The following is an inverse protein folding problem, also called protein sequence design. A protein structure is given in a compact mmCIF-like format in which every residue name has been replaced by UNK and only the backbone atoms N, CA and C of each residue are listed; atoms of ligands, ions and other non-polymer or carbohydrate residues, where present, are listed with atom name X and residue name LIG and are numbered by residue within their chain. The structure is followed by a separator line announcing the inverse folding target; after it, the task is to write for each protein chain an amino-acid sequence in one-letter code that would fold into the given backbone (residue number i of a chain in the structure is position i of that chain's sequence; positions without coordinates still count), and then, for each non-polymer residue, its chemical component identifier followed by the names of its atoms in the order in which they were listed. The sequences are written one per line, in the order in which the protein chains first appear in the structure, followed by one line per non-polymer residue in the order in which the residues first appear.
data_IF_998560913759
#
_entry.id   IF_998560913759
#
_cell.length_a   1.000
_cell.length_b   1.000
_cell.length_c   1.000
_cell.angle_alpha   90.00
_cell.angle_beta   90.00
_cell.angle_gamma   90.00
#
_symmetry.space_group_name_H-M   'P 1'
#
loop_
_entity.id
_entity.type
_entity.pdbx_description
1 polymer ?
#
# COMPACT_ATOMS: atom_id res chain seq x y z
N UNK A 1 -40.02 3.30 75.77
CA UNK A 1 -40.82 2.55 74.57
C UNK A 1 -40.13 1.34 74.59
N UNK A 2 -40.52 0.26 73.89
CA UNK A 2 -40.06 -1.07 73.59
C UNK A 2 -39.77 -1.17 72.50
N UNK A 3 -38.52 -1.71 72.26
CA UNK A 3 -38.59 -2.27 70.53
C UNK A 3 -39.01 -2.74 70.00
N UNK A 4 -39.39 -2.18 68.44
CA UNK A 4 -40.48 -2.91 67.73
C UNK A 4 -39.83 -4.36 67.21
N UNK A 5 -41.05 -5.37 67.14
CA UNK A 5 -40.58 -6.73 67.24
C UNK A 5 -39.78 -7.12 65.49
N UNK A 6 -39.30 -7.94 65.54
CA UNK A 6 -38.52 -8.51 64.50
C UNK A 6 -39.28 -8.39 62.86
N UNK A 7 -39.13 -8.71 62.15
CA UNK A 7 -39.89 -8.93 60.96
C UNK A 7 -40.42 -10.03 60.89
N UNK A 8 -39.78 -11.44 61.48
CA UNK A 8 -40.21 -12.95 62.01
C UNK A 8 -41.45 -12.74 62.94
N UNK A 9 -41.10 -12.00 64.13
CA UNK A 9 -42.28 -12.01 64.80
C UNK A 9 -43.38 -11.67 64.49
N UNK A 10 -43.31 -10.31 64.10
CA UNK A 10 -44.25 -9.70 63.52
C UNK A 10 -45.58 -10.72 62.34
N UNK A 11 -44.65 -11.60 61.47
CA UNK A 11 -45.64 -12.38 60.55
C UNK A 11 -46.10 -13.45 61.35
N UNK A 12 -45.51 -13.80 62.75
CA UNK A 12 -46.10 -14.89 63.71
C UNK A 12 -47.10 -14.53 64.12
N UNK A 13 -46.96 -13.06 64.71
CA UNK A 13 -48.02 -12.62 65.35
C UNK A 13 -49.43 -12.10 64.42
N UNK A 14 -49.00 -11.79 63.56
CA UNK A 14 -49.95 -11.34 62.49
C UNK A 14 -51.21 -12.55 61.95
N UNK A 15 -50.29 -13.29 62.22
CA UNK A 15 -50.37 -15.29 61.56
C UNK A 15 -51.51 -15.62 62.37
N UNK A 16 -50.78 -15.84 63.49
CA UNK A 16 -51.43 -16.44 65.14
C UNK A 16 -52.91 -15.34 65.13
N UNK A 17 -53.36 -14.03 64.93
CA UNK A 17 -53.96 -13.65 65.06
C UNK A 17 -55.45 -14.08 64.06
N UNK A 18 -54.61 -13.57 63.18
CA UNK A 18 -55.81 -14.22 61.53
C UNK A 18 -56.33 -15.82 61.83
N UNK A 19 -55.72 -16.40 62.28
CA UNK A 19 -56.01 -17.70 62.56
C UNK A 19 -57.15 -18.00 63.85
N UNK A 20 -56.98 -16.98 64.68
CA UNK A 20 -57.63 -16.87 65.77
C UNK A 20 -59.10 -15.94 65.28
N UNK A 21 -58.82 -15.27 64.64
CA UNK A 21 -59.89 -14.73 64.04
C UNK A 21 -61.11 -15.55 63.13
N UNK A 22 -60.25 -16.22 62.49
CA UNK A 22 -60.84 -17.52 61.04
C UNK A 22 -61.34 -18.68 62.42
N UNK A 23 -60.85 -19.26 63.81
CA UNK A 23 -61.61 -19.57 64.48
C UNK A 23 -62.78 -19.34 65.28
N UNK A 24 -62.90 -17.96 65.58
CA UNK A 24 -64.26 -17.39 66.57
C UNK A 24 -65.00 -17.49 65.64
N UNK A 25 -65.20 -16.72 63.90
CA UNK A 25 -65.89 -16.47 62.81
C UNK A 25 -66.16 -17.68 62.74
N UNK A 26 -65.53 -18.97 62.31
CA UNK A 26 -65.70 -20.27 61.90
C UNK A 26 -66.59 -20.90 63.29
N UNK A 27 -66.39 -21.34 64.64
CA UNK A 27 -67.60 -21.12 65.23
C UNK A 27 -68.67 -20.66 65.33
N UNK A 28 -69.47 -19.05 64.94
CA UNK A 28 -70.54 -18.69 64.97
C UNK A 28 -70.89 -18.06 64.06
N UNK A 29 -70.71 -18.88 62.89
CA UNK A 29 -71.23 -18.55 62.01
C UNK A 29 -72.56 -19.90 61.08
N UNK A 30 -72.32 -20.76 61.89
CA UNK A 30 -73.42 -21.70 61.34
C UNK A 30 -74.95 -22.11 62.17
N UNK A 31 -75.02 -21.26 62.39
CA UNK A 31 -76.50 -20.92 62.69
C UNK A 31 -76.82 -20.08 61.55
N UNK A 32 -76.91 -19.07 60.72
CA UNK A 32 -76.99 -18.42 59.66
C UNK A 32 -76.23 -19.31 57.96
N UNK A 33 -77.60 -19.61 57.72
CA UNK A 33 -77.17 -20.48 56.56
C UNK A 33 -76.74 -19.86 55.57
N UNK A 34 -77.86 -18.66 55.53
CA UNK A 34 -77.44 -17.82 54.02
C UNK A 34 -76.03 -17.14 54.09
N UNK A 35 -75.67 -16.37 55.45
CA UNK A 35 -74.02 -15.90 55.40
C UNK A 35 -72.81 -16.86 54.59
N UNK A 36 -73.21 -18.41 55.16
CA UNK A 36 -72.17 -19.44 54.80
C UNK A 36 -71.76 -19.43 53.37
N UNK A 37 -73.44 -19.89 52.63
CA UNK A 37 -73.38 -19.54 51.00
C UNK A 37 -73.09 -18.26 50.26
N UNK A 38 -72.80 -17.16 50.87
CA UNK A 38 -72.47 -16.37 50.26
C UNK A 38 -70.67 -15.80 50.47
N UNK A 39 -70.81 -16.55 51.48
CA UNK A 39 -69.25 -16.43 52.05
C UNK A 39 -68.15 -17.78 50.74
N UNK A 40 -68.96 -18.88 50.98
CA UNK A 40 -68.77 -19.77 50.02
C UNK A 40 -68.57 -19.57 48.24
N UNK A 41 -69.74 -18.67 48.15
CA UNK A 41 -69.58 -18.17 46.73
C UNK A 41 -68.78 -16.99 46.34
N UNK A 42 -68.44 -15.95 47.16
CA UNK A 42 -67.48 -14.84 47.35
C UNK A 42 -65.98 -16.13 47.58
N UNK A 43 -65.82 -16.85 47.87
CA UNK A 43 -64.53 -18.06 48.04
C UNK A 43 -64.74 -18.41 46.77
N UNK A 44 -65.28 -18.56 46.26
CA UNK A 44 -65.39 -19.23 44.63
C UNK A 44 -64.81 -18.40 43.65
N UNK A 45 -65.47 -17.40 43.36
CA UNK A 45 -65.09 -16.00 42.87
C UNK A 45 -63.54 -15.17 42.94
N UNK A 46 -62.78 -15.25 44.43
CA UNK A 46 -62.23 -15.04 44.59
C UNK A 46 -60.68 -16.22 44.24
N UNK A 47 -61.49 -17.37 44.35
CA UNK A 47 -60.01 -18.42 43.57
C UNK A 47 -60.51 -18.61 42.02
N UNK A 48 -61.20 -18.45 41.42
CA UNK A 48 -61.10 -18.19 39.90
C UNK A 48 -60.25 -16.37 39.37
N UNK A 49 -60.27 -15.62 40.46
CA UNK A 49 -59.87 -14.57 39.86
C UNK A 49 -58.03 -14.47 40.07
N UNK A 50 -57.78 -15.24 41.67
CA UNK A 50 -56.75 -15.59 41.98
C UNK A 50 -56.19 -16.65 40.87
N UNK A 51 -56.61 -17.66 40.09
CA UNK A 51 -56.25 -18.53 39.17
C UNK A 51 -55.55 -17.59 38.14
N UNK A 52 -56.93 -16.51 37.66
CA UNK A 52 -56.36 -15.82 36.43
C UNK A 52 -54.99 -15.36 36.96
N UNK A 53 -55.17 -14.73 37.69
CA UNK A 53 -53.49 -13.67 38.22
C UNK A 53 -52.61 -14.69 37.88
N UNK A 54 -52.64 -15.69 38.16
CA UNK A 54 -51.22 -16.17 38.54
C UNK A 54 -51.28 -16.86 37.05
N UNK A 55 -52.16 -17.35 36.58
CA UNK A 55 -52.36 -17.69 35.04
C UNK A 55 -51.58 -16.43 33.82
N UNK A 56 -51.57 -14.95 34.34
CA UNK A 56 -51.18 -14.06 33.51
C UNK A 56 -49.75 -13.55 34.12
N UNK A 57 -49.92 -13.87 35.56
CA UNK A 57 -48.08 -13.23 36.12
C UNK A 57 -46.96 -14.52 35.50
N UNK A 58 -47.82 -15.92 35.16
CA UNK A 58 -46.74 -17.35 34.54
C UNK A 58 -46.91 -16.81 32.94
N UNK A 59 -47.52 -16.03 32.23
CA UNK A 59 -47.60 -15.23 30.88
C UNK A 59 -46.70 -14.61 30.53
N UNK A 60 -46.77 -13.73 31.17
CA UNK A 60 -45.87 -12.53 31.87
C UNK A 60 -44.79 -12.86 31.83
N UNK A 61 -44.35 -13.40 33.07
CA UNK A 61 -42.80 -14.21 33.23
C UNK A 61 -42.34 -15.22 31.94
N UNK A 62 -43.21 -15.85 31.14
CA UNK A 62 -42.77 -16.39 30.35
C UNK A 62 -42.44 -15.33 28.89
N UNK A 63 -42.87 -14.57 29.02
CA UNK A 63 -42.26 -13.77 27.43
C UNK A 63 -41.59 -12.89 27.87
N UNK A 64 -41.18 -12.38 29.44
CA UNK A 64 -39.95 -11.90 29.60
C UNK A 64 -38.50 -12.50 29.36
N UNK A 65 -38.95 -14.06 29.82
CA UNK A 65 -37.66 -15.25 29.76
C UNK A 65 -37.16 -15.18 28.56
N UNK A 66 -38.68 -15.29 27.28
CA UNK A 66 -37.99 -15.66 26.05
C UNK A 66 -37.27 -14.19 24.91
N UNK A 67 -38.00 -12.94 25.43
CA UNK A 67 -36.94 -11.87 25.02
C UNK A 67 -35.56 -11.75 26.06
N UNK A 68 -35.26 -12.00 26.72
CA UNK A 68 -34.34 -11.87 27.88
C UNK A 68 -32.83 -13.32 26.67
N UNK A 69 -33.77 -14.82 26.76
CA UNK A 69 -33.52 -15.34 26.33
C UNK A 69 -32.46 -15.01 24.68
N UNK A 70 -33.19 -14.13 24.09
CA UNK A 70 -33.06 -14.51 22.80
C UNK A 70 -31.75 -12.73 22.36
N UNK A 71 -32.13 -12.22 23.96
CA UNK A 71 -31.02 -10.99 23.86
C UNK A 71 -29.72 -11.10 24.43
N UNK A 72 -29.78 -12.35 24.87
CA UNK A 72 -28.42 -13.21 25.39
C UNK A 72 -27.90 -13.79 24.35
N UNK A 73 -28.73 -14.50 23.72
CA UNK A 73 -28.29 -14.90 22.43
C UNK A 73 -27.40 -14.09 21.19
N UNK A 74 -28.26 -13.39 21.34
CA UNK A 74 -27.79 -12.14 20.31
C UNK A 74 -26.36 -11.37 20.92
N UNK A 75 -26.08 -11.34 22.33
CA UNK A 75 -24.96 -10.58 22.69
C UNK A 75 -24.01 -11.57 22.79
N UNK A 76 -24.23 -12.94 23.21
CA UNK A 76 -23.30 -13.91 22.83
C UNK A 76 -23.00 -14.39 21.45
N UNK A 77 -23.34 -13.77 20.26
CA UNK A 77 -23.49 -13.89 18.90
C UNK A 77 -22.28 -12.71 18.51
N UNK A 78 -22.32 -11.55 18.90
CA UNK A 78 -21.93 -10.37 19.06
C UNK A 78 -20.14 -10.95 19.78
N UNK A 79 -20.29 -11.09 21.08
CA UNK A 79 -18.92 -11.32 21.33
C UNK A 79 -18.05 -12.25 20.58
N UNK A 80 -18.99 -13.50 20.25
CA UNK A 80 -18.15 -14.42 19.53
C UNK A 80 -17.92 -13.91 18.20
N UNK A 81 -18.67 -13.01 17.22
CA UNK A 81 -17.83 -12.73 15.96
C UNK A 81 -16.87 -11.13 16.49
N UNK A 82 -17.03 -10.83 17.61
CA UNK A 82 -16.44 -9.21 17.85
C UNK A 82 -14.76 -10.36 18.12
N UNK A 83 -14.90 -11.76 18.77
CA UNK A 83 -14.08 -12.21 18.76
C UNK A 83 -13.29 -12.77 17.65
N UNK A 84 -13.71 -13.53 17.38
CA UNK A 84 -13.61 -13.86 15.98
C UNK A 84 -12.66 -12.79 14.43
N UNK A 85 -13.65 -11.98 15.37
CA UNK A 85 -12.52 -10.36 14.37
C UNK A 85 -11.16 -10.25 14.84
N UNK A 86 -11.18 -10.07 16.46
CA UNK A 86 -10.02 -9.99 17.27
C UNK A 86 -9.06 -11.56 16.68
N UNK A 87 -9.36 -12.39 16.45
CA UNK A 87 -8.30 -14.17 16.06
C UNK A 87 -7.98 -13.16 14.74
N UNK A 88 -8.75 -13.04 13.85
CA UNK A 88 -8.18 -12.08 13.07
C UNK A 88 -6.91 -11.20 12.59
N UNK A 89 -7.17 -10.46 14.01
CA UNK A 89 -5.78 -9.33 14.57
C UNK A 89 -4.68 -10.46 14.64
N UNK A 90 -5.05 -11.57 15.36
CA UNK A 90 -3.85 -12.11 15.71
C UNK A 90 -3.18 -12.78 14.77
N UNK A 91 -3.71 -12.97 13.24
CA UNK A 91 -3.06 -12.86 12.04
C UNK A 91 -2.50 -12.03 11.68
N UNK A 92 -2.78 -11.14 11.82
CA UNK A 92 -2.16 -9.34 11.92
C UNK A 92 -1.05 -9.61 12.78
N UNK A 93 -0.80 -10.45 13.56
CA UNK A 93 0.77 -10.75 14.51
C UNK A 93 1.42 -11.10 13.68
N UNK A 94 1.09 -12.52 12.74
CA UNK A 94 1.96 -13.24 11.95
C UNK A 94 2.22 -12.16 10.80
N UNK A 95 1.53 -11.47 9.98
CA UNK A 95 1.91 -10.16 9.13
C UNK A 95 2.64 -9.52 9.33
N UNK A 96 2.60 -9.34 10.90
CA UNK A 96 3.51 -8.18 11.24
C UNK A 96 4.94 -8.86 11.36
N UNK A 97 4.97 -9.80 11.85
CA UNK A 97 6.40 -10.62 12.04
C UNK A 97 6.91 -11.07 10.62
N UNK A 98 6.15 -11.34 10.01
CA UNK A 98 6.51 -11.26 8.34
C UNK A 98 7.04 -10.17 7.95
N UNK A 99 6.25 -9.12 7.96
CA UNK A 99 6.82 -7.81 7.36
C UNK A 99 7.93 -6.98 8.24
N UNK A 100 8.39 -7.64 9.33
CA UNK A 100 9.67 -7.43 10.38
C UNK A 100 10.73 -7.81 9.79
N UNK A 101 10.30 -9.47 9.43
CA UNK A 101 11.32 -10.61 9.05
C UNK A 101 11.73 -9.30 7.25
N UNK A 102 10.50 -9.27 6.32
CA UNK A 102 10.88 -8.30 4.93
C UNK A 102 11.67 -7.08 5.22
N UNK A 103 11.22 -6.50 6.68
CA UNK A 103 11.70 -5.62 6.75
C UNK A 103 13.16 -5.26 7.30
N UNK A 104 13.57 -6.37 7.67
CA UNK A 104 15.03 -6.89 8.31
C UNK A 104 15.87 -7.01 6.88
N UNK A 105 15.50 -7.93 5.91
CA UNK A 105 15.94 -8.50 4.80
C UNK A 105 16.15 -6.84 3.55
N UNK A 106 15.57 -6.11 4.02
CA UNK A 106 15.77 -4.76 3.25
C UNK A 106 16.59 -4.15 3.54
N UNK A 107 16.70 -4.08 5.38
CA UNK A 107 17.77 -3.21 5.94
C UNK A 107 18.97 -4.04 5.61
N UNK A 108 19.37 -5.38 5.45
CA UNK A 108 20.47 -6.09 5.41
C UNK A 108 20.88 -5.95 3.70
N UNK A 109 19.65 -5.65 2.92
CA UNK A 109 20.72 -5.59 1.56
C UNK A 109 20.61 -4.02 1.38
N UNK A 110 20.35 -2.84 2.32
CA UNK A 110 20.81 -2.04 2.52
C UNK A 110 22.36 -1.87 2.87
N UNK A 111 22.40 -2.17 3.32
CA UNK A 111 23.72 -2.41 4.07
C UNK A 111 24.74 -2.90 2.90
N UNK A 112 24.11 -4.25 2.11
CA UNK A 112 24.60 -4.69 1.09
C UNK A 112 24.86 -3.56 -0.35
N UNK A 113 23.99 -2.71 -0.10
CA UNK A 113 23.78 -1.43 -0.85
C UNK A 113 24.78 -0.65 -1.00
N UNK A 114 24.72 0.05 0.90
CA UNK A 114 26.45 0.82 1.16
C UNK A 114 27.66 0.37 1.13
N UNK A 115 27.88 -1.25 1.08
CA UNK A 115 28.77 -1.39 0.44
C UNK A 115 29.10 -1.44 -0.60
N UNK A 116 28.33 -1.69 -1.93
CA UNK A 116 28.16 -1.85 -3.21
C UNK A 116 28.50 0.15 -3.48
N UNK A 117 28.42 0.98 -2.70
CA UNK A 117 28.19 2.64 -3.26
C UNK A 117 29.55 2.77 -2.19
N UNK A 118 30.30 2.14 -1.46
CA UNK A 118 31.86 2.18 -1.03
C UNK A 118 32.46 2.14 -1.50
N UNK A 119 32.23 0.96 -2.60
CA UNK A 119 32.92 0.21 -3.26
C UNK A 119 33.05 0.81 -4.72
N UNK A 120 32.28 1.34 -4.91
CA UNK A 120 31.92 1.95 -6.23
C UNK A 120 32.93 3.47 -5.77
N UNK A 121 32.42 4.37 -4.83
CA UNK A 121 33.05 5.40 -4.36
C UNK A 121 35.00 5.39 -4.59
N UNK A 122 35.36 4.41 -4.05
CA UNK A 122 36.83 3.96 -4.08
C UNK A 122 36.98 3.72 -5.07
N UNK A 123 36.45 2.97 -6.06
CA UNK A 123 36.80 2.77 -7.66
C UNK A 123 36.48 4.06 -8.04
N UNK A 124 35.65 5.09 -8.20
CA UNK A 124 35.50 6.41 -8.84
C UNK A 124 36.84 7.03 -8.26
N UNK A 125 37.27 6.95 -6.90
CA UNK A 125 38.05 7.80 -7.12
C UNK A 125 39.56 7.47 -7.09
N UNK A 126 40.05 6.18 -7.55
CA UNK A 126 40.60 5.40 -7.80
C UNK A 126 40.76 5.49 -9.54
N UNK A 127 39.65 5.37 -10.10
CA UNK A 127 39.61 5.76 -11.73
C UNK A 127 39.69 7.49 -11.82
N UNK A 128 39.37 7.91 -10.51
CA UNK A 128 39.80 9.45 -11.21
C UNK A 128 41.20 10.20 -10.96
N UNK A 129 42.24 9.04 -10.38
CA UNK A 129 43.70 9.32 -9.69
C UNK A 129 44.11 8.44 -10.52
N UNK A 130 44.07 7.48 -11.36
CA UNK A 130 44.31 6.91 -12.14
C UNK A 130 44.16 7.90 -13.77
N UNK A 131 42.98 8.38 -13.77
CA UNK A 131 42.85 9.24 -14.45
C UNK A 131 43.67 10.61 -14.95
N UNK A 132 43.94 11.40 -14.01
CA UNK A 132 45.03 12.59 -13.51
C UNK A 132 46.30 11.76 -13.56
N UNK A 133 46.47 10.83 -13.83
CA UNK A 133 48.04 9.95 -13.52
C UNK A 133 47.62 9.47 -14.69
N UNK A 134 47.31 9.48 -15.86
CA UNK A 134 47.58 8.67 -17.06
C UNK A 134 47.13 10.29 -17.70
N UNK A 135 46.49 11.48 -17.36
CA UNK A 135 46.67 12.49 -18.25
C UNK A 135 48.10 13.50 -18.20
N UNK A 136 48.52 13.30 -16.46
CA UNK A 136 50.15 13.42 -16.69
C UNK A 136 51.01 12.83 -17.32
N UNK A 137 50.86 11.80 -17.61
CA UNK A 137 51.50 10.74 -18.31
C UNK A 137 51.76 10.75 -19.99
N UNK A 138 50.03 11.03 -21.07
CA UNK A 138 50.25 11.61 -21.73
C UNK A 138 50.37 13.17 -21.82
N UNK A 139 50.51 14.05 -21.30
CA UNK A 139 50.98 15.46 -21.39
C UNK A 139 52.59 15.15 -21.48
N UNK A 140 53.38 14.10 -20.73
CA UNK A 140 54.16 14.25 -20.52
C UNK A 140 55.15 14.01 -21.97
N UNK A 141 54.43 12.34 -22.51
CA UNK A 141 54.93 12.00 -23.86
C UNK A 141 54.32 13.03 -24.69
N UNK A 142 53.57 14.04 -25.02
CA UNK A 142 53.21 14.91 -26.19
C UNK A 142 54.15 15.53 -25.99
N UNK A 143 54.47 16.39 -24.83
CA UNK A 143 55.69 17.75 -24.58
C UNK A 143 56.67 17.70 -25.54
N UNK A 144 57.45 16.38 -25.42
CA UNK A 144 58.72 15.99 -26.48
C UNK A 144 58.84 16.16 -27.52
N UNK A 145 57.45 15.84 -28.23
CA UNK A 145 57.30 16.43 -29.61
C UNK A 145 56.64 17.48 -30.02
N UNK A 146 57.32 18.57 -30.48
CA UNK A 146 56.82 20.13 -31.17
C UNK A 146 56.16 20.96 -30.36
N UNK A 147 56.87 22.21 -30.39
CA UNK A 147 56.83 23.04 -29.92
C UNK A 147 55.43 23.86 -30.33
N UNK A 148 54.15 24.20 -29.32
CA UNK A 148 53.58 25.35 -29.22
C UNK A 148 52.66 25.60 -30.26
N UNK A 149 51.14 25.14 -30.61
CA UNK A 149 50.22 25.99 -30.21
C UNK A 149 49.21 25.40 -29.08
N UNK A 150 48.82 25.80 -28.06
CA UNK A 150 47.71 25.35 -26.98
C UNK A 150 46.33 26.17 -27.53
N UNK A 151 45.37 24.99 -28.15
CA UNK A 151 44.12 25.18 -28.67
C UNK A 151 43.39 23.78 -27.63
N UNK A 152 42.66 24.32 -26.74
CA UNK A 152 41.60 23.34 -25.96
C UNK A 152 40.94 22.19 -26.62
N UNK A 153 41.49 21.43 -27.13
CA UNK A 153 40.57 20.04 -27.67
C UNK A 153 40.29 19.15 -26.56
N UNK A 154 38.60 19.05 -26.67
CA UNK A 154 38.04 18.68 -24.93
C UNK A 154 37.83 16.86 -25.37
N UNK A 155 38.53 16.03 -23.73
CA UNK A 155 38.35 14.90 -23.71
C UNK A 155 36.84 13.70 -24.18
N UNK A 156 35.85 14.69 -24.34
CA UNK A 156 34.35 14.30 -24.76
C UNK A 156 34.72 13.64 -26.19
N UNK A 157 35.36 12.79 -27.08
CA UNK A 157 35.16 12.37 -28.49
C UNK A 157 34.37 11.62 -28.40
N UNK A 158 34.18 11.40 -29.68
CA UNK A 158 33.14 9.99 -30.41
C UNK A 158 33.44 8.87 -29.97
N UNK A 159 34.99 8.35 -29.76
CA UNK A 159 35.40 7.09 -29.65
C UNK A 159 34.69 6.95 -28.05
N UNK A 160 34.99 7.73 -27.33
CA UNK A 160 34.89 7.98 -25.54
C UNK A 160 32.74 7.36 -25.59
N UNK A 161 32.18 8.40 -25.94
CA UNK A 161 30.75 7.97 -25.99
C UNK A 161 30.67 7.03 -26.94
N UNK A 162 31.26 6.20 -28.00
CA UNK A 162 30.74 4.76 -28.46
C UNK A 162 31.19 3.52 -27.89
N UNK A 163 31.90 3.50 -27.10
CA UNK A 163 32.76 2.78 -25.35
C UNK A 163 31.79 2.52 -24.25
N UNK A 164 31.02 4.02 -23.93
CA UNK A 164 30.46 4.15 -23.18
C UNK A 164 28.51 3.37 -23.84
N UNK A 165 28.59 3.81 -24.88
CA UNK A 165 27.24 3.32 -25.65
C UNK A 165 27.38 1.93 -25.90
N UNK A 166 28.65 1.22 -25.99
CA UNK A 166 29.06 -0.40 -26.23
C UNK A 166 28.27 -1.19 -25.08
N UNK A 167 29.06 -0.64 -23.51
CA UNK A 167 28.65 -1.02 -22.65
C UNK A 167 26.91 -1.02 -21.72
N UNK A 168 26.30 -0.02 -23.01
CA UNK A 168 25.23 0.50 -22.47
C UNK A 168 23.86 -0.28 -22.49
N UNK A 169 22.48 -0.54 -21.72
CA UNK A 169 21.83 -1.22 -21.87
C UNK A 169 20.70 -0.81 -23.15
N UNK A 170 20.10 -1.37 -24.00
CA UNK A 170 19.02 -1.04 -24.99
C UNK A 170 18.03 -0.10 -24.43
N UNK A 171 17.54 0.06 -23.06
CA UNK A 171 16.71 1.27 -22.93
C UNK A 171 17.45 2.28 -22.58
N UNK A 172 18.69 2.43 -22.24
CA UNK A 172 20.19 3.90 -22.13
C UNK A 172 20.06 4.32 -23.56
N UNK A 173 20.48 3.28 -24.67
CA UNK A 173 19.99 3.68 -26.08
C UNK A 173 19.25 4.42 -26.18
N UNK A 174 18.10 3.58 -26.53
CA UNK A 174 16.53 4.19 -26.38
C UNK A 174 16.40 5.82 -25.79
N UNK A 175 16.48 5.76 -24.56
CA UNK A 175 16.30 7.07 -23.90
C UNK A 175 17.11 8.12 -24.70
N UNK A 176 18.48 8.06 -24.83
CA UNK A 176 19.00 9.31 -25.45
C UNK A 176 18.84 9.10 -26.77
N UNK A 177 18.32 8.36 -27.60
CA UNK A 177 17.93 8.58 -28.91
C UNK A 177 16.41 9.62 -29.11
N UNK A 178 15.62 9.27 -28.10
CA UNK A 178 14.40 9.97 -28.24
C UNK A 178 15.17 11.30 -27.38
N UNK A 179 15.81 11.71 -26.53
CA UNK A 179 16.19 12.67 -26.45
C UNK A 179 16.81 13.39 -27.75
N UNK A 180 17.62 12.61 -28.66
CA UNK A 180 18.10 13.51 -29.75
C UNK A 180 17.25 13.18 -30.28
N UNK A 181 16.46 13.17 -30.96
CA UNK A 181 15.22 13.22 -32.12
C UNK A 181 14.63 14.50 -31.57
N UNK A 182 14.07 14.51 -30.37
CA UNK A 182 13.14 15.44 -29.61
C UNK A 182 13.74 16.48 -29.65
N UNK A 183 15.05 17.14 -29.36
CA UNK A 183 16.37 18.51 -29.20
C UNK A 183 16.12 18.65 -31.12
N UNK A 184 15.92 18.17 -31.84
CA UNK A 184 15.42 18.55 -33.49
C UNK A 184 14.39 18.53 -33.73
N UNK A 185 13.19 18.39 -33.25
CA UNK A 185 11.78 18.75 -33.07
C UNK A 185 10.94 20.06 -32.48
N UNK A 186 10.27 20.13 -32.77
CA UNK A 186 9.49 21.82 -32.87
C UNK A 186 9.35 21.78 -31.29
N UNK A 187 8.42 20.02 -31.06
CA UNK A 187 8.34 19.72 -29.34
C UNK A 187 9.24 19.76 -28.89
N UNK A 188 9.93 20.23 -27.93
CA UNK A 188 11.45 19.61 -26.94
C UNK A 188 10.85 18.78 -26.18
N UNK A 189 10.05 18.97 -25.48
CA UNK A 189 9.29 18.01 -24.53
C UNK A 189 8.55 16.57 -25.05
N UNK A 190 9.17 15.66 -23.64
CA UNK A 190 9.05 13.90 -23.62
C UNK A 190 8.29 13.74 -22.33
N UNK A 191 7.09 13.15 -23.22
CA UNK A 191 6.41 12.31 -22.13
C UNK A 191 7.15 10.69 -22.05
N UNK A 192 7.86 10.72 -21.28
CA UNK A 192 8.72 9.61 -21.09
C UNK A 192 7.35 8.33 -20.89
N UNK A 193 6.45 8.14 -20.07
CA UNK A 193 5.36 7.30 -19.77
C UNK A 193 5.24 7.09 -21.27
N UNK A 194 4.87 7.77 -22.25
CA UNK A 194 4.26 7.68 -23.71
C UNK A 194 5.29 6.81 -24.62
N UNK A 195 6.52 7.19 -24.36
CA UNK A 195 7.57 7.00 -25.18
C UNK A 195 8.06 5.26 -24.58
N UNK A 196 8.46 5.03 -22.67
CA UNK A 196 7.81 4.07 -22.81
C UNK A 196 7.10 2.65 -23.43
N UNK A 197 5.70 3.03 -23.36
CA UNK A 197 4.98 2.22 -23.92
C UNK A 197 5.56 1.90 -25.64
N UNK A 198 5.78 2.63 -26.25
CA UNK A 198 6.57 2.51 -27.96
C UNK A 198 7.91 1.75 -27.71
N UNK A 199 8.34 2.03 -26.36
CA UNK A 199 10.00 1.24 -26.10
C UNK A 199 9.23 -0.50 -25.95
N UNK A 200 8.51 -0.70 -25.23
CA UNK A 200 8.16 -2.03 -24.82
C UNK A 200 7.21 -2.39 -25.90
N UNK A 201 6.36 -2.08 -26.77
CA UNK A 201 5.90 -2.90 -27.62
C UNK A 201 6.62 -2.36 -29.15
N UNK A 202 7.68 -1.83 -29.18
CA UNK A 202 8.37 -2.03 -30.84
C UNK A 202 9.69 -2.04 -30.69
N UNK A 203 10.42 -2.19 -29.44
CA UNK A 203 11.98 -2.60 -29.01
C UNK A 203 11.88 -3.70 -28.83
N UNK A 204 11.20 -4.09 -27.27
CA UNK A 204 11.16 -5.44 -26.71
C UNK A 204 10.35 -6.32 -27.15
N UNK A 205 9.65 -6.00 -28.20
CA UNK A 205 8.59 -6.44 -28.67
C UNK A 205 7.48 -7.55 -27.87
N UNK A 206 7.20 -7.07 -26.80
CA UNK A 206 6.99 -7.81 -25.74
C UNK A 206 4.99 -6.96 -25.69
N UNK A 207 3.99 -7.71 -25.64
CA UNK A 207 2.81 -7.52 -25.44
C UNK A 207 2.41 -7.46 -23.98
N UNK A 208 2.38 -6.35 -23.49
CA UNK A 208 2.13 -6.73 -22.13
C UNK A 208 0.79 -5.91 -21.77
N UNK A 209 0.04 -6.27 -21.27
CA UNK A 209 -1.35 -5.18 -20.89
C UNK A 209 -0.65 -3.94 -20.72
N UNK A 210 -1.25 -2.76 -21.11
CA UNK A 210 -0.83 -1.38 -20.76
C UNK A 210 -1.36 -0.75 -19.88
N UNK A 211 -2.02 -1.83 -19.07
CA UNK A 211 -2.70 -1.50 -17.59
C UNK A 211 -1.24 -2.31 -16.10
N UNK A 212 -0.65 -2.61 -16.84
CA UNK A 212 0.78 -3.17 -15.69
C UNK A 212 1.43 -1.61 -15.23
N UNK A 213 0.60 -1.35 -14.27
CA UNK A 213 1.24 0.05 -13.70
C UNK A 213 2.70 -0.21 -13.23
N UNK A 214 3.04 -1.37 -12.54
CA UNK A 214 4.04 -1.51 -11.74
C UNK A 214 5.00 -1.57 -12.53
N UNK A 215 5.03 -2.30 -14.02
CA UNK A 215 6.26 -2.80 -15.09
C UNK A 215 6.54 -1.08 -15.24
N UNK A 216 5.66 -0.28 -15.78
CA UNK A 216 5.86 0.67 -16.32
C UNK A 216 6.19 1.69 -15.51
N UNK A 217 6.13 1.52 -14.28
CA UNK A 217 6.80 2.45 -13.48
C UNK A 217 8.09 1.96 -12.98
N UNK A 218 8.38 0.57 -12.92
CA UNK A 218 9.83 0.35 -12.60
C UNK A 218 10.59 1.13 -14.19
N UNK A 219 10.05 1.12 -15.67
CA UNK A 219 10.90 1.42 -16.36
C UNK A 219 11.35 3.03 -16.45
N UNK A 220 9.90 3.43 -15.78
CA UNK A 220 10.23 4.81 -16.07
C UNK A 220 11.44 5.41 -14.89
N UNK A 221 11.15 4.66 -13.79
CA UNK A 221 12.57 4.55 -12.76
C UNK A 221 14.43 4.60 -13.10
N UNK A 222 14.28 3.44 -13.54
CA UNK A 222 15.35 3.21 -14.34
C UNK A 222 16.07 3.97 -15.28
N UNK A 223 14.82 3.96 -16.14
CA UNK A 223 15.30 5.19 -17.22
C UNK A 223 15.38 6.98 -17.08
N UNK A 224 14.77 7.42 -15.94
CA UNK A 224 14.78 8.46 -15.12
C UNK A 224 16.15 8.73 -14.56
N UNK A 225 16.54 7.58 -14.17
CA UNK A 225 18.06 7.06 -13.22
C UNK A 225 19.50 7.32 -14.10
N UNK A 226 18.98 6.38 -15.38
CA UNK A 226 20.02 7.15 -16.69
C UNK A 226 20.34 8.52 -17.09
N UNK A 227 19.24 8.87 -17.22
CA UNK A 227 19.12 10.65 -17.94
C UNK A 227 19.39 11.71 -17.31
N UNK A 228 19.28 11.04 -15.52
CA UNK A 228 19.85 11.61 -14.73
C UNK A 228 21.66 12.29 -14.71
N UNK A 229 21.93 10.59 -14.96
CA UNK A 229 23.48 10.44 -15.09
C UNK A 229 24.30 11.22 -15.79
N UNK A 230 23.47 11.32 -17.12
CA UNK A 230 24.25 11.92 -18.41
C UNK A 230 23.92 13.44 -18.31
N UNK A 231 22.71 13.65 -17.76
CA UNK A 231 23.08 15.09 -17.26
C UNK A 231 23.96 15.81 -16.03
N UNK A 232 23.99 14.54 -15.30
CA UNK A 232 25.04 15.42 -14.35
C UNK A 232 26.39 15.19 -15.02
N UNK A 233 26.77 14.40 -15.68
CA UNK A 233 27.94 14.36 -16.66
C UNK A 233 28.33 15.68 -17.21
N UNK A 234 26.76 16.26 -17.50
CA UNK A 234 27.01 17.20 -18.85
C UNK A 234 26.73 16.61 -19.98
N UNK A 235 26.31 15.89 -20.28
CA UNK A 235 26.56 15.18 -21.44
C UNK A 235 24.98 15.68 -22.51
N UNK A 236 23.93 15.80 -21.18
CA UNK A 236 22.73 17.00 -21.97
C UNK A 236 22.16 17.38 -21.13
N UNK A 237 21.47 18.36 -21.42
CA UNK A 237 20.53 19.81 -20.24
C UNK A 237 19.30 19.50 -20.67
N UNK A 238 18.77 19.86 -19.49
CA UNK A 238 17.18 19.61 -19.16
C UNK A 238 16.53 20.27 -18.28
N UNK A 239 15.10 20.44 -18.15
CA UNK A 239 14.14 21.09 -17.22
C UNK A 239 13.83 20.30 -17.16
N UNK A 240 13.47 20.07 -16.07
CA UNK A 240 12.09 18.78 -15.35
C UNK A 240 10.89 19.43 -15.36
N UNK A 241 10.11 19.42 -15.74
CA UNK A 241 8.71 19.92 -15.69
C UNK A 241 7.91 19.45 -14.37
N UNK A 242 7.83 18.14 -14.78
CA UNK A 242 6.80 16.82 -13.96
C UNK A 242 7.59 15.90 -13.90
N UNK A 243 6.95 14.96 -12.85
CA UNK A 243 7.72 13.12 -12.57
C UNK A 243 7.43 12.94 -14.18
N UNK A 244 8.58 12.05 -14.98
CA UNK A 244 7.58 11.48 -16.34
C UNK A 244 7.63 12.38 -17.31
N UNK A 245 7.50 13.65 -17.33
CA UNK A 245 7.79 15.07 -18.29
C UNK A 245 8.98 15.92 -18.16
N UNK A 246 9.79 15.73 -19.52
CA UNK A 246 11.24 16.42 -19.66
C UNK A 246 11.34 17.66 -20.84
N UNK A 247 11.99 18.58 -20.51
CA UNK A 247 12.21 19.28 -21.75
C UNK A 247 13.72 19.44 -21.94
N UNK A 248 14.12 18.78 -23.34
CA UNK A 248 15.74 18.85 -23.64
C UNK A 248 16.01 20.37 -24.44
N UNK A 249 17.15 20.91 -23.52
CA UNK A 249 17.61 22.02 -23.76
C UNK A 249 19.11 21.89 -25.01
N UNK A 250 19.71 20.57 -24.62
CA UNK A 250 20.86 20.61 -25.31
C UNK A 250 21.53 18.74 -25.42
N UNK A 251 21.85 18.27 -26.30
CA UNK A 251 22.69 17.34 -26.04
C UNK A 251 24.10 17.56 -27.18
N UNK A 252 25.26 16.74 -26.29
CA UNK A 252 26.90 16.78 -26.19
C UNK A 252 26.63 15.94 -28.13
N UNK A 253 27.36 16.65 -29.08
CA UNK A 253 27.55 16.44 -30.64
C UNK A 253 28.26 14.79 -30.68
N UNK A 254 29.54 14.92 -30.13
CA UNK A 254 29.94 13.79 -29.95
C UNK A 254 29.41 12.34 -29.90
N UNK A 255 28.31 12.86 -28.80
CA UNK A 255 27.59 11.91 -28.19
C UNK A 255 26.19 11.46 -29.54
N UNK A 256 25.79 12.43 -29.59
CA UNK A 256 24.90 12.72 -31.24
C UNK A 256 25.18 11.75 -31.80
N UNK A 257 26.47 11.82 -32.41
CA UNK A 257 26.79 11.29 -33.65
C UNK A 257 27.42 9.79 -33.18
N UNK A 258 27.69 9.00 -32.16
CA UNK A 258 28.12 8.01 -31.68
C UNK A 258 26.83 7.45 -31.43
N UNK A 259 25.57 7.77 -30.78
CA UNK A 259 24.69 7.58 -30.58
C UNK A 259 23.78 7.29 -32.00
N UNK A 260 23.57 7.45 -33.16
CA UNK A 260 23.14 7.67 -34.43
C UNK A 260 24.09 6.19 -35.24
N UNK A 261 25.51 6.19 -34.94
CA UNK A 261 26.29 5.39 -35.44
C UNK A 261 25.61 4.06 -35.05
N UNK A 262 25.72 4.27 -33.46
CA UNK A 262 24.70 2.53 -32.44
C UNK A 262 24.17 2.23 -33.39
N UNK A 263 22.66 3.01 -33.33
CA UNK A 263 21.58 2.71 -33.58
C UNK A 263 21.46 2.18 -35.63
N UNK A 264 22.27 2.79 -36.20
CA UNK A 264 22.83 2.39 -37.29
C UNK A 264 23.13 0.94 -37.33
N UNK A 265 24.09 0.53 -36.52
CA UNK A 265 24.68 -0.78 -36.76
C UNK A 265 23.17 -1.62 -36.62
N UNK A 266 22.27 -1.39 -36.35
CA UNK A 266 21.15 -2.76 -35.74
C UNK A 266 20.83 -2.72 -37.14
N UNK A 267 20.39 -1.62 -38.34
CA UNK A 267 19.96 -1.88 -39.57
C UNK A 267 20.91 -3.20 -40.32
N UNK A 268 21.32 -3.65 -39.61
CA UNK A 268 22.27 -4.89 -40.22
C UNK A 268 22.01 -6.47 -39.55
N UNK A 269 22.38 -5.69 -37.92
CA UNK A 269 22.56 -6.46 -37.03
C UNK A 269 21.40 -6.89 -36.50
N UNK A 270 20.37 -6.06 -36.54
CA UNK A 270 19.56 -6.91 -35.67
C UNK A 270 17.93 -5.77 -36.69
N UNK A 271 17.16 -6.21 -37.18
CA UNK A 271 16.25 -5.05 -38.40
C UNK A 271 15.45 -4.81 -37.86
N UNK A 272 15.03 -5.83 -36.87
CA UNK A 272 13.09 -5.61 -36.17
C UNK A 272 13.80 -4.51 -34.67
N UNK A 273 15.13 -4.21 -34.65
CA UNK A 273 15.03 -3.68 -33.42
C UNK A 273 15.24 -2.01 -33.89
N UNK A 274 15.78 -1.81 -35.11
CA UNK A 274 16.25 -0.86 -36.03
C UNK A 274 15.18 -0.20 -36.38
N UNK A 275 13.78 -0.95 -36.86
CA UNK A 275 12.44 -0.41 -37.31
C UNK A 275 11.41 -0.18 -35.99
N UNK A 276 12.00 -0.53 -34.71
CA UNK A 276 11.55 0.20 -33.63
C UNK A 276 11.70 1.18 -32.84
N UNK A 277 13.32 1.23 -33.83
CA UNK A 277 13.75 3.03 -33.34
C UNK A 277 12.91 3.98 -34.38
N UNK A 278 13.09 3.14 -35.60
CA UNK A 278 12.17 4.20 -36.71
C UNK A 278 10.69 4.75 -36.32
N UNK A 279 10.17 3.59 -35.75
CA UNK A 279 8.41 3.94 -35.27
C UNK A 279 8.86 5.07 -33.98
N UNK A 280 9.70 4.96 -33.46
CA UNK A 280 10.11 6.39 -32.40
C UNK A 280 9.80 7.79 -32.91
N UNK A 281 10.70 7.78 -34.35
CA UNK A 281 11.06 8.86 -35.41
C UNK A 281 9.58 9.27 -35.79
N UNK A 282 8.65 7.97 -36.54
CA UNK A 282 7.50 8.36 -36.55
C UNK A 282 6.23 8.82 -35.75
N UNK A 283 6.49 8.62 -34.15
CA UNK A 283 5.65 8.97 -33.48
C UNK A 283 5.90 10.35 -33.21
N UNK A 284 7.51 11.01 -33.04
CA UNK A 284 7.76 12.16 -32.74
C UNK A 284 7.29 13.35 -33.68
N UNK A 285 7.86 12.81 -35.06
CA UNK A 285 7.36 13.67 -36.39
C UNK A 285 5.29 13.92 -36.11
N UNK A 286 4.91 12.78 -35.73
CA UNK A 286 3.31 12.84 -35.83
C UNK A 286 2.97 14.24 -34.05
N UNK A 287 4.06 14.29 -33.38
CA UNK A 287 3.76 15.33 -32.30
C UNK A 287 4.03 16.51 -32.38
N UNK A 288 4.74 16.55 -34.01
CA UNK A 288 5.59 18.23 -33.72
C UNK A 288 4.49 18.89 -35.18
#
# INVERSE_FOLDING_TARGET
MKGFPNKRDFFYIVGFLIITIIFIISGRLPHEADIVDYVGFAGTIVSILLAVVAIIYSFYQSSTYENVNSKLDNSAHKIEKATQELSDVSEIKGLIDEFKDEVSEIKTSMVGLNEVVSTIDNQVTHINKNWEETKTNIMKTVTVNKEVSVENESFLTKEYFEKLLGNGGILQIYSLYVIDRKLASNNKVIDLNKFNKIYVKEILKYDKDEDDKRYFDNILYVQVGFIMGYKMAGFIGMKNNTLGTIEVKHINPELSKALNEKVNTYKVNDTERYNGFKQVEKAIREES
#
